data_IF_893810897306
#
_entry.id   IF_893810897306
#
_cell.length_a   1.000
_cell.length_b   1.000
_cell.length_c   1.000
_cell.angle_alpha   90.00
_cell.angle_beta   90.00
_cell.angle_gamma   90.00
#
_symmetry.space_group_name_H-M   'P 1'
#
loop_
_entity.id
_entity.type
_entity.pdbx_description
1 polymer ?
#
# COMPACT_ATOMS: atom_id res chain seq x y z
N UNK A 1 8.00 -5.72 0.28
CA UNK A 1 6.70 -6.09 0.22
C UNK A 1 6.22 -5.99 1.99
N UNK A 2 5.02 -5.61 2.21
CA UNK A 2 4.55 -5.98 3.85
C UNK A 2 2.88 -6.84 3.33
N UNK A 3 2.49 -7.62 3.76
CA UNK A 3 1.19 -8.29 4.04
C UNK A 3 0.77 -7.73 5.18
N UNK A 4 -0.52 -7.41 5.09
CA UNK A 4 -1.46 -6.93 6.50
C UNK A 4 -2.33 -8.34 6.50
N UNK A 5 -2.27 -8.93 7.55
CA UNK A 5 -3.14 -10.27 7.78
C UNK A 5 -4.40 -9.88 8.18
N UNK A 6 -5.73 -10.63 7.49
CA UNK A 6 -6.73 -10.85 7.70
C UNK A 6 -7.29 -10.16 8.95
N UNK A 7 -7.03 -10.49 10.11
CA UNK A 7 -7.48 -10.82 11.32
C UNK A 7 -6.93 -9.56 12.16
N UNK A 8 -5.82 -8.59 11.48
CA UNK A 8 -5.91 -7.01 11.37
C UNK A 8 -7.33 -6.13 11.19
N UNK A 9 -8.47 -6.95 11.12
CA UNK A 9 -9.54 -6.17 10.92
C UNK A 9 -9.50 -5.29 9.31
N UNK A 10 -10.65 -4.18 9.46
CA UNK A 10 -10.64 -3.23 8.62
C UNK A 10 -9.34 -2.60 8.15
N UNK A 11 -8.32 -2.53 6.82
CA UNK A 11 -7.78 -1.89 6.68
C UNK A 11 -7.80 -0.78 5.25
N UNK A 12 -7.22 0.46 5.01
CA UNK A 12 -7.05 0.99 3.99
C UNK A 12 -6.63 0.54 2.61
N UNK A 13 -5.86 -0.84 2.93
CA UNK A 13 -5.37 -2.03 1.84
C UNK A 13 -5.98 -2.36 0.63
N UNK A 14 -7.65 -2.01 1.68
CA UNK A 14 -8.65 -2.68 0.35
C UNK A 14 -9.11 -1.35 0.16
N UNK A 15 -9.04 -0.27 -0.06
CA UNK A 15 -9.38 0.64 -0.53
C UNK A 15 -8.89 0.96 -2.27
N UNK A 16 -8.87 0.19 -3.01
CA UNK A 16 -8.06 0.31 -4.00
C UNK A 16 -6.17 0.96 -3.95
N UNK A 17 -5.66 0.36 -5.18
CA UNK A 17 -3.95 0.87 -5.23
C UNK A 17 -3.94 2.07 -5.58
N UNK A 18 -2.54 2.53 -4.78
CA UNK A 18 -1.85 3.80 -5.27
C UNK A 18 -0.63 4.13 -5.15
N UNK A 19 0.30 5.32 -5.32
CA UNK A 19 1.56 5.51 -5.19
C UNK A 19 1.93 6.69 -4.15
N UNK A 20 2.97 6.38 -3.91
CA UNK A 20 3.69 8.00 -3.74
C UNK A 20 4.85 8.34 -4.39
N UNK A 21 5.24 8.97 -5.37
CA UNK A 21 6.49 8.89 -5.77
C UNK A 21 7.39 10.36 -5.39
N UNK A 22 8.46 9.97 -5.43
CA UNK A 22 9.60 11.13 -5.09
C UNK A 22 9.90 11.55 -6.42
N UNK A 23 9.87 12.81 -6.41
CA UNK A 23 10.48 13.15 -8.00
C UNK A 23 11.22 14.42 -7.35
N UNK A 24 12.27 15.57 -8.08
CA UNK A 24 13.11 16.61 -8.08
C UNK A 24 11.73 17.55 -6.96
N UNK A 25 10.90 17.94 -7.40
CA UNK A 25 10.35 18.73 -6.73
C UNK A 25 9.44 18.42 -5.66
N UNK A 26 9.43 17.71 -4.93
CA UNK A 26 8.92 17.14 -3.87
C UNK A 26 8.31 15.38 -3.85
N UNK A 27 6.88 15.11 -3.76
CA UNK A 27 6.15 14.06 -3.34
C UNK A 27 4.58 14.20 -4.53
N UNK A 28 4.71 13.35 -5.25
CA UNK A 28 3.49 12.95 -6.30
C UNK A 28 2.74 11.72 -5.85
N UNK A 29 1.67 12.01 -5.95
CA UNK A 29 0.50 10.11 -5.72
C UNK A 29 0.08 9.88 -7.35
N UNK A 30 -0.13 8.64 -7.48
CA UNK A 30 -1.03 8.12 -8.01
C UNK A 30 -1.93 7.27 -8.03
N UNK A 31 -3.75 7.34 -7.72
CA UNK A 31 -4.23 6.54 -7.52
C UNK A 31 -5.11 6.03 -8.46
N UNK A 32 -4.70 4.80 -8.03
CA UNK A 32 -5.57 4.06 -9.61
C UNK A 32 -6.87 4.13 -9.66
N UNK A 33 -8.02 3.88 -10.97
CA UNK A 33 -8.74 3.93 -11.13
C UNK A 33 -9.28 3.34 -11.97
N UNK A 34 -10.93 3.20 -12.47
CA UNK A 34 -11.05 1.62 -12.92
C UNK A 34 -10.97 2.05 -15.01
N UNK A 35 -11.29 3.62 -14.88
CA UNK A 35 -10.40 4.17 -16.66
C UNK A 35 -9.27 4.86 -16.98
N UNK A 36 -8.63 4.80 -16.19
CA UNK A 36 -7.31 5.28 -16.04
C UNK A 36 -6.60 5.85 -15.17
N UNK A 37 -6.94 5.56 -13.83
CA UNK A 37 -6.18 5.86 -12.57
C UNK A 37 -5.82 7.67 -12.79
N UNK A 38 -5.48 8.70 -11.66
CA UNK A 38 -5.23 10.01 -11.51
C UNK A 38 -4.09 10.13 -10.76
N UNK A 39 -3.38 11.35 -11.39
CA UNK A 39 -2.13 11.76 -10.94
C UNK A 39 -2.88 12.89 -9.69
N UNK A 40 -1.55 12.99 -8.59
CA UNK A 40 -2.05 14.12 -7.78
C UNK A 40 -0.67 14.71 -7.27
N UNK A 41 -0.77 16.55 -7.84
CA UNK A 41 0.45 16.65 -8.14
C UNK A 41 0.51 17.69 -6.40
N UNK A 42 -0.42 18.49 -5.93
CA UNK A 42 -0.06 18.88 -4.84
C UNK A 42 -0.39 18.62 -3.79
N UNK A 43 0.69 18.83 -3.07
CA UNK A 43 2.00 18.74 -2.04
C UNK A 43 0.52 17.81 -0.54
N UNK A 44 -0.27 18.51 -0.19
CA UNK A 44 -1.41 17.80 0.84
C UNK A 44 -1.62 16.42 0.16
N UNK A 45 -2.25 16.41 -0.73
CA UNK A 45 -2.76 14.93 -1.77
C UNK A 45 -1.69 13.99 -1.35
N UNK A 46 -0.71 14.10 -1.67
CA UNK A 46 0.50 13.07 -1.80
C UNK A 46 0.71 12.92 -0.38
N UNK A 47 1.04 13.53 1.11
CA UNK A 47 0.79 13.57 1.88
C UNK A 47 -0.22 12.96 2.68
N UNK A 48 -1.19 12.76 2.09
CA UNK A 48 -2.50 12.10 2.49
C UNK A 48 -2.21 11.01 2.13
N UNK A 49 -1.92 10.58 1.14
CA UNK A 49 -1.40 9.09 0.49
C UNK A 49 -0.12 8.13 1.24
N UNK A 50 0.74 9.02 1.31
CA UNK A 50 1.71 8.85 2.67
C UNK A 50 1.67 8.20 3.70
N UNK A 51 0.78 9.08 4.60
CA UNK A 51 0.03 8.87 6.06
C UNK A 51 -0.78 7.54 5.78
N UNK A 52 -1.75 7.39 4.67
CA UNK A 52 -2.32 5.91 4.21
C UNK A 52 -1.40 5.23 4.64
N UNK A 53 -0.31 4.97 3.46
CA UNK A 53 0.71 4.14 3.63
C UNK A 53 0.87 3.64 4.56
N UNK A 54 1.16 4.85 5.69
CA UNK A 54 1.77 4.51 7.31
C UNK A 54 1.10 4.40 7.85
N UNK A 55 -0.60 4.13 7.94
CA UNK A 55 -1.51 3.76 8.27
C UNK A 55 -1.85 2.00 8.01
N UNK A 56 -1.54 1.71 6.93
CA UNK A 56 -1.36 0.23 6.11
C UNK A 56 -0.17 -0.83 7.30
N UNK A 57 1.23 -0.04 6.86
CA UNK A 57 2.09 -0.30 7.40
C UNK A 57 2.40 -0.87 9.11
N UNK A 58 1.72 0.25 9.70
CA UNK A 58 1.14 -0.53 11.13
C UNK A 58 0.34 -0.99 11.24
N UNK A 59 -0.33 -1.91 10.50
CA UNK A 59 -0.71 -3.03 10.77
C UNK A 59 -0.58 -3.88 10.01
N UNK A 60 0.81 -4.14 9.25
CA UNK A 60 1.34 -4.53 8.47
C UNK A 60 1.90 -6.20 9.34
N UNK A 61 2.18 -7.17 8.85
CA UNK A 61 3.42 -8.66 9.35
C UNK A 61 4.54 -7.67 9.54
N UNK A 62 5.39 -8.28 10.32
CA UNK A 62 6.61 -7.78 10.58
C UNK A 62 7.32 -8.82 9.16
N UNK A 63 8.77 -8.24 8.51
CA UNK A 63 9.13 -8.39 7.32
C UNK A 63 9.21 -10.15 7.42
N UNK A 64 9.71 -10.34 8.55
CA UNK A 64 9.91 -12.09 8.45
C UNK A 64 8.77 -13.19 8.19
N UNK A 65 7.91 -12.60 8.82
CA UNK A 65 6.79 -13.31 8.94
C UNK A 65 6.30 -12.76 7.63
N UNK A 66 6.23 -11.72 6.71
CA UNK A 66 5.67 -11.65 5.41
C UNK A 66 6.31 -12.59 4.71
N UNK A 67 7.73 -13.11 4.75
CA UNK A 67 7.92 -13.88 3.89
C UNK A 67 7.56 -15.26 4.14
N UNK A 68 7.42 -15.70 5.03
CA UNK A 68 7.14 -17.11 5.51
C UNK A 68 5.13 -16.81 4.95
N UNK A 69 4.95 -16.19 5.08
CA UNK A 69 2.94 -15.81 4.56
C UNK A 69 3.14 -15.98 2.91
N UNK A 70 4.06 -15.69 2.51
CA UNK A 70 4.17 -15.40 0.59
C UNK A 70 4.69 -16.75 0.70
N UNK A 71 5.81 -17.77 1.20
CA UNK A 71 6.29 -18.77 1.00
C UNK A 71 4.92 -19.84 1.17
N UNK A 72 3.89 -19.91 2.18
CA UNK A 72 2.87 -20.39 2.23
C UNK A 72 1.78 -20.10 1.62
N UNK A 73 1.53 -19.41 0.87
CA UNK A 73 0.64 -19.38 0.16
C UNK A 73 0.95 -19.86 -1.25
N UNK A 74 2.36 -19.51 -1.53
CA UNK A 74 2.44 -20.32 -2.90
C UNK A 74 2.84 -21.65 -2.74
N UNK A 75 3.17 -22.15 -1.61
CA UNK A 75 3.03 -24.11 -1.28
C UNK A 75 1.68 -24.32 -1.50
N UNK A 76 0.58 -23.58 -1.15
CA UNK A 76 -1.19 -24.13 -1.09
C UNK A 76 -1.42 -23.80 -2.42
N UNK A 77 -0.81 -23.08 -3.54
CA UNK A 77 -1.10 -22.92 -4.59
C UNK A 77 -0.80 -24.40 -5.48
N UNK A 78 0.41 -25.04 -5.25
CA UNK A 78 0.43 -26.55 -5.91
C UNK A 78 -0.25 -27.66 -5.87
#
# INVERSE_FOLDING_TARGET
MRIVPRTSGASEALDGSFKVITVREGEIGYIEAATGGRLIMDADGARALRMRFDRIAAKAAPVDSTVELIEQAMEALK
#
